data_IF_520870036226
#
_entry.id   IF_520870036226
#
_cell.length_a   1.000
_cell.length_b   1.000
_cell.length_c   1.000
_cell.angle_alpha   90.00
_cell.angle_beta   90.00
_cell.angle_gamma   90.00
#
_symmetry.space_group_name_H-M   'P 1'
#
loop_
_entity.id
_entity.type
_entity.pdbx_description
1 polymer ?
#
# COMPACT_ATOMS: atom_id res chain seq x y z
N UNK A 1 -12.98 52.37 24.15
CA UNK A 1 -12.29 51.21 23.12
C UNK A 1 -13.05 49.44 23.02
N UNK A 2 -13.13 49.55 22.03
CA UNK A 2 -14.15 47.93 21.79
C UNK A 2 -13.63 47.03 21.30
N UNK A 3 -12.95 45.85 21.73
CA UNK A 3 -12.35 44.76 21.44
C UNK A 3 -13.50 43.70 20.96
N UNK A 4 -13.52 43.42 19.44
CA UNK A 4 -14.16 42.42 19.05
C UNK A 4 -13.69 41.39 18.98
N UNK A 5 -14.02 40.32 20.02
CA UNK A 5 -14.25 38.76 19.78
C UNK A 5 -14.67 38.10 18.33
N UNK A 6 -13.55 37.78 18.09
CA UNK A 6 -13.85 36.50 16.54
C UNK A 6 -14.60 35.36 17.37
N UNK A 7 -15.71 35.41 17.30
CA UNK A 7 -16.26 33.79 17.56
C UNK A 7 -15.57 32.80 16.48
N UNK A 8 -15.08 31.66 16.87
CA UNK A 8 -15.19 31.29 15.82
C UNK A 8 -16.43 29.50 15.65
N UNK A 9 -17.30 30.23 15.00
CA UNK A 9 -18.40 29.23 14.41
C UNK A 9 -17.95 27.94 14.07
N UNK A 10 -17.78 26.72 15.01
CA UNK A 10 -18.03 25.51 14.50
C UNK A 10 -18.71 24.82 14.45
N UNK A 11 -19.57 24.78 13.29
CA UNK A 11 -20.35 24.47 12.69
C UNK A 11 -20.87 22.80 12.51
N UNK A 12 -21.02 22.41 13.85
CA UNK A 12 -21.42 20.64 14.12
C UNK A 12 -22.43 20.65 12.62
N UNK A 13 -22.10 19.68 11.80
CA UNK A 13 -22.72 19.64 10.68
C UNK A 13 -22.92 17.79 11.54
N UNK A 14 -23.90 18.12 12.32
CA UNK A 14 -24.82 16.93 12.77
C UNK A 14 -25.40 16.18 11.29
N UNK A 15 -24.29 15.02 10.93
CA UNK A 15 -24.66 13.69 9.85
C UNK A 15 -25.99 13.42 10.74
N UNK A 16 -26.83 14.05 9.88
CA UNK A 16 -28.03 13.20 10.10
C UNK A 16 -28.11 11.72 9.17
N UNK A 17 -28.02 10.43 9.74
CA UNK A 17 -28.40 9.53 9.44
C UNK A 17 -29.60 9.28 8.56
N UNK A 18 -30.20 9.86 7.64
CA UNK A 18 -30.89 9.28 7.16
C UNK A 18 -31.56 8.10 6.94
N UNK A 19 -32.26 7.38 7.35
CA UNK A 19 -32.70 6.07 7.42
C UNK A 19 -32.38 5.40 5.85
N UNK A 20 -31.70 4.49 5.67
CA UNK A 20 -31.15 4.22 4.42
C UNK A 20 -32.94 3.37 3.70
N UNK A 21 -34.06 4.91 3.22
CA UNK A 21 -35.42 4.34 2.48
C UNK A 21 -35.12 4.03 1.22
N UNK A 22 -35.45 2.19 1.18
CA UNK A 22 -34.94 1.54 -0.19
C UNK A 22 -36.09 2.82 -1.05
N UNK A 23 -35.19 2.85 -2.01
CA UNK A 23 -35.95 3.80 -3.44
C UNK A 23 -37.27 2.62 -3.99
N UNK A 24 -37.96 3.87 -4.53
CA UNK A 24 -38.82 2.86 -5.16
C UNK A 24 -38.54 2.79 -7.21
N UNK A 25 -39.26 1.78 -7.44
CA UNK A 25 -39.20 1.81 -8.81
C UNK A 25 -38.71 2.73 -9.53
N UNK A 26 -40.10 3.34 -9.00
CA UNK A 26 -40.25 5.52 -10.02
C UNK A 26 -38.41 5.55 -9.87
N UNK A 27 -38.05 5.86 -8.98
CA UNK A 27 -36.92 6.44 -8.49
C UNK A 27 -36.08 5.59 -8.69
N UNK A 28 -35.69 4.88 -9.38
CA UNK A 28 -34.36 3.99 -10.20
C UNK A 28 -34.61 3.50 -11.10
N UNK A 29 -36.65 4.12 -11.86
CA UNK A 29 -36.07 4.48 -13.22
C UNK A 29 -35.38 5.80 -13.74
N UNK A 30 -36.23 6.81 -13.03
CA UNK A 30 -35.36 8.19 -13.43
C UNK A 30 -34.13 8.50 -13.07
N UNK A 31 -33.59 7.89 -11.97
CA UNK A 31 -31.92 8.17 -11.49
C UNK A 31 -30.78 6.96 -11.80
N UNK A 32 -31.42 5.61 -12.61
CA UNK A 32 -30.59 4.64 -12.72
C UNK A 32 -29.46 4.29 -11.79
N UNK A 33 -29.17 3.56 -12.10
CA UNK A 33 -27.91 2.54 -10.90
C UNK A 33 -26.67 3.27 -11.33
N UNK A 34 -26.32 3.72 -9.93
CA UNK A 34 -24.54 4.05 -10.18
C UNK A 34 -23.89 2.96 -10.33
N UNK A 35 -22.88 2.80 -10.97
CA UNK A 35 -21.81 2.34 -10.88
C UNK A 35 -21.27 2.23 -9.69
N UNK A 36 -20.74 1.03 -9.00
CA UNK A 36 -20.37 1.00 -7.60
C UNK A 36 -18.54 1.37 -8.46
N UNK A 37 -17.98 2.63 -7.66
CA UNK A 37 -16.59 3.20 -7.74
C UNK A 37 -15.13 1.62 -7.59
N UNK A 38 -15.26 1.25 -8.51
CA UNK A 38 -13.82 0.69 -8.65
C UNK A 38 -12.59 1.03 -6.85
N UNK A 39 -12.57 0.23 -6.03
CA UNK A 39 -11.44 0.57 -5.39
C UNK A 39 -9.96 -0.07 -5.55
N UNK A 40 -9.21 1.01 -5.32
CA UNK A 40 -7.72 0.50 -5.91
C UNK A 40 -7.29 -0.44 -4.94
N UNK A 41 -6.17 -1.73 -5.37
CA UNK A 41 -6.00 -2.16 -4.74
C UNK A 41 -4.38 -2.07 -4.07
N UNK A 42 -4.31 -0.37 -4.44
CA UNK A 42 -3.46 0.22 -3.86
C UNK A 42 -2.86 1.36 -3.49
N UNK A 43 -4.25 1.76 -2.47
CA UNK A 43 -4.59 3.33 -2.24
C UNK A 43 -3.18 3.83 -1.72
N UNK A 44 -2.24 4.21 -1.12
CA UNK A 44 -1.10 4.44 -0.54
C UNK A 44 -0.49 4.73 -1.75
N UNK A 45 -0.25 3.90 -2.58
CA UNK A 45 0.54 4.70 -4.03
C UNK A 45 -0.37 5.66 -4.55
N UNK A 46 -1.42 6.32 -4.20
CA UNK A 46 -1.87 7.69 -4.71
C UNK A 46 -1.97 7.49 -6.62
N UNK A 47 -2.31 6.37 -7.27
CA UNK A 47 -2.14 6.31 -8.64
C UNK A 47 -1.16 6.02 -9.59
N UNK A 48 0.08 6.06 -8.59
CA UNK A 48 1.61 5.77 -8.91
C UNK A 48 2.07 4.73 -9.29
N UNK A 49 2.83 3.95 -10.24
CA UNK A 49 3.10 2.87 -10.70
C UNK A 49 4.07 2.28 -9.27
N UNK A 50 4.83 3.21 -9.09
CA UNK A 50 5.75 2.62 -7.44
C UNK A 50 6.27 4.24 -7.37
N UNK A 51 6.55 3.57 -6.02
CA UNK A 51 6.65 5.42 -5.17
C UNK A 51 7.99 4.91 -4.27
N UNK A 52 9.04 5.58 -4.24
CA UNK A 52 10.24 5.77 -3.58
C UNK A 52 9.95 5.83 -1.99
N UNK A 53 10.70 4.86 -0.95
CA UNK A 53 10.47 5.20 0.71
C UNK A 53 11.79 4.97 1.55
N UNK A 54 11.78 4.71 2.12
CA UNK A 54 12.39 4.68 3.34
C UNK A 54 12.27 3.67 4.27
N UNK A 55 12.86 2.46 4.78
CA UNK A 55 12.81 1.06 5.56
C UNK A 55 12.93 1.71 6.64
N UNK A 56 11.38 1.65 7.94
CA UNK A 56 11.68 2.10 9.28
C UNK A 56 12.07 0.97 9.80
N UNK A 57 11.62 -0.41 9.44
CA UNK A 57 11.86 -1.64 10.23
C UNK A 57 11.89 -2.70 9.12
N UNK A 58 13.05 -3.43 9.45
CA UNK A 58 13.00 -5.13 9.15
C UNK A 58 12.54 -6.07 9.47
N UNK A 59 11.59 -7.04 9.35
CA UNK A 59 11.36 -8.30 9.77
C UNK A 59 10.41 -9.29 9.43
N UNK A 60 10.24 -10.60 9.97
CA UNK A 60 9.62 -11.26 9.62
C UNK A 60 8.04 -11.71 9.95
N UNK A 61 7.19 -12.32 9.23
CA UNK A 61 6.14 -12.68 9.36
C UNK A 61 5.51 -14.14 8.79
N UNK A 62 4.94 -14.67 9.48
CA UNK A 62 4.19 -15.95 9.84
C UNK A 62 3.31 -15.88 8.38
N UNK A 63 2.95 -16.67 7.71
CA UNK A 63 1.93 -16.58 6.62
C UNK A 63 0.99 -17.23 7.31
N UNK A 64 -0.25 -16.93 7.02
CA UNK A 64 -1.83 -17.74 6.84
C UNK A 64 -1.60 -19.24 6.64
N UNK A 65 -2.57 -20.07 7.65
CA UNK A 65 -2.51 -21.43 7.75
C UNK A 65 -2.91 -21.55 6.41
N UNK A 66 -2.76 -22.46 5.53
CA UNK A 66 -1.90 -23.75 6.09
C UNK A 66 -0.38 -23.44 5.70
N UNK A 67 0.22 -22.67 5.27
CA UNK A 67 1.63 -22.70 4.84
C UNK A 67 2.36 -22.13 6.32
N UNK A 68 3.69 -22.65 6.32
CA UNK A 68 4.18 -22.20 7.40
C UNK A 68 5.75 -22.07 6.55
N UNK A 69 6.67 -20.37 7.00
CA UNK A 69 7.60 -20.15 6.45
C UNK A 69 7.76 -18.94 7.60
N UNK A 70 9.39 -18.23 7.31
CA UNK A 70 9.55 -16.89 7.88
C UNK A 70 9.31 -15.68 7.05
N UNK A 71 8.74 -15.37 6.13
CA UNK A 71 8.08 -14.40 5.18
C UNK A 71 9.04 -13.18 5.35
N UNK A 72 10.05 -12.34 4.21
CA UNK A 72 10.51 -11.06 4.78
C UNK A 72 10.27 -9.74 4.76
N UNK A 73 9.36 -9.33 5.34
CA UNK A 73 8.74 -8.00 5.45
C UNK A 73 9.41 -6.52 5.64
N UNK A 74 9.53 -5.63 5.10
CA UNK A 74 9.85 -4.41 5.86
C UNK A 74 8.43 -3.11 5.99
N UNK A 75 8.62 -2.59 6.82
CA UNK A 75 7.84 -1.49 7.17
C UNK A 75 8.41 -0.41 6.43
N UNK A 76 7.98 0.46 5.01
CA UNK A 76 8.11 1.70 4.79
C UNK A 76 7.57 2.68 4.76
N UNK A 77 8.37 3.70 5.50
CA UNK A 77 7.62 5.37 4.71
C UNK A 77 7.89 5.79 3.70
N UNK A 78 6.86 6.27 2.73
CA UNK A 78 7.14 6.92 1.42
C UNK A 78 6.85 7.94 1.48
N UNK A 79 6.95 8.51 0.17
CA UNK A 79 7.48 9.67 0.11
C UNK A 79 6.33 11.13 0.45
N UNK A 80 4.95 10.34 0.54
CA UNK A 80 4.29 10.84 0.72
C UNK A 80 4.00 10.63 1.78
N UNK A 81 4.22 10.10 2.95
CA UNK A 81 4.15 10.22 4.79
C UNK A 81 3.52 9.27 4.57
N UNK A 82 3.13 8.24 4.07
CA UNK A 82 2.38 7.26 4.56
C UNK A 82 3.07 5.97 4.97
N UNK A 83 2.84 5.10 6.04
CA UNK A 83 3.84 3.69 5.92
C UNK A 83 2.65 2.74 5.37
N UNK A 84 3.72 1.72 5.63
CA UNK A 84 2.80 0.30 4.71
C UNK A 84 4.04 -0.58 4.50
N UNK A 85 3.92 -2.10 5.07
CA UNK A 85 3.84 -2.67 4.96
C UNK A 85 4.38 -3.44 3.63
N UNK A 86 5.48 -3.66 3.07
CA UNK A 86 5.93 -4.56 1.40
C UNK A 86 6.70 -5.75 1.63
N UNK A 87 6.53 -6.73 1.22
CA UNK A 87 6.98 -7.39 1.29
C UNK A 87 8.35 -7.86 0.31
N UNK A 88 9.73 -8.06 1.20
CA UNK A 88 10.99 -8.27 0.21
C UNK A 88 10.96 -9.62 -0.56
N UNK A 89 10.63 -9.42 -1.73
CA UNK A 89 10.76 -11.00 -2.89
C UNK A 89 12.16 -11.86 -2.86
N UNK A 90 12.51 -12.59 -3.16
CA UNK A 90 13.54 -13.85 -3.61
C UNK A 90 14.16 -14.27 -1.98
N UNK A 91 15.62 -14.39 -2.14
CA UNK A 91 16.03 -15.32 -1.65
C UNK A 91 17.36 -14.35 -0.92
N UNK A 92 17.21 -13.79 0.36
CA UNK A 92 18.35 -12.97 0.54
C UNK A 92 17.74 -12.13 0.87
N UNK A 93 18.20 -10.77 1.32
CA UNK A 93 18.34 -9.15 1.25
C UNK A 93 19.38 -8.49 1.94
N UNK A 94 19.49 -7.47 1.61
CA UNK A 94 20.35 -6.73 2.41
C UNK A 94 19.96 -5.41 3.03
N UNK A 95 18.84 -5.54 2.70
CA UNK A 95 18.04 -4.17 3.21
C UNK A 95 18.09 -4.50 5.00
N UNK A 96 18.43 -3.10 5.48
CA UNK A 96 17.92 -2.48 6.57
C UNK A 96 17.54 -1.38 7.64
N UNK A 97 17.28 -0.99 8.49
CA UNK A 97 16.60 0.79 8.88
C UNK A 97 17.40 1.20 7.86
N UNK A 98 16.52 2.51 7.55
CA UNK A 98 16.98 3.83 6.88
C UNK A 98 17.50 3.68 5.42
N UNK A 99 17.54 2.37 4.83
CA UNK A 99 17.44 2.06 3.52
C UNK A 99 16.50 2.76 2.41
N UNK A 100 16.94 3.02 1.22
CA UNK A 100 16.13 3.80 0.50
C UNK A 100 15.77 2.53 -0.64
N UNK A 101 14.38 2.19 -0.60
CA UNK A 101 14.00 0.93 -1.18
C UNK A 101 12.76 1.77 -2.89
N UNK A 102 12.48 1.00 -3.65
CA UNK A 102 11.04 1.07 -4.02
C UNK A 102 10.36 0.28 -4.30
N UNK A 103 8.50 0.94 -3.87
CA UNK A 103 8.29 0.12 -3.73
C UNK A 103 6.94 -0.17 -4.68
N UNK A 104 6.64 -1.16 -5.20
CA UNK A 104 5.47 -1.79 -5.92
C UNK A 104 4.16 -1.85 -5.61
N UNK A 105 3.01 -2.16 -6.10
CA UNK A 105 1.72 -2.72 -5.76
C UNK A 105 1.84 -3.81 -5.88
N UNK A 106 1.14 -4.76 -5.25
CA UNK A 106 0.86 -6.24 -5.29
C UNK A 106 0.41 -6.97 -3.96
N UNK A 107 -0.54 -7.49 -4.20
CA UNK A 107 -0.90 -7.96 -2.59
C UNK A 107 -0.39 -9.64 -2.78
N UNK A 108 0.17 -10.06 -1.32
CA UNK A 108 0.34 -10.82 -0.65
C UNK A 108 -0.63 -11.91 0.19
N UNK A 109 -0.67 -13.03 -0.99
CA UNK A 109 -2.00 -13.98 -0.48
C UNK A 109 -1.35 -14.46 0.56
N UNK A 110 -0.71 -14.93 0.94
CA UNK A 110 -0.22 -15.71 2.21
C UNK A 110 -0.30 -14.77 3.35
N UNK A 111 0.14 -13.22 3.25
CA UNK A 111 0.39 -12.70 4.49
C UNK A 111 -0.64 -11.15 4.57
N UNK A 112 -1.18 -11.27 6.31
CA UNK A 112 -2.47 -10.59 5.60
C UNK A 112 -1.99 -9.41 6.11
N UNK A 113 -2.36 -7.84 5.24
CA UNK A 113 -2.18 -6.85 5.03
C UNK A 113 -1.13 -6.35 4.38
N UNK A 114 -0.59 -7.21 3.94
CA UNK A 114 0.88 -6.70 2.80
C UNK A 114 0.27 -6.59 1.57
N UNK A 115 -0.05 -5.42 0.98
CA UNK A 115 -0.56 -5.02 -0.59
C UNK A 115 0.74 -4.56 -1.41
N UNK A 116 2.14 -4.81 -1.08
CA UNK A 116 2.82 -4.07 -1.75
C UNK A 116 4.22 -4.62 -1.85
N UNK A 117 5.07 -4.70 -2.87
CA UNK A 117 6.45 -5.15 -2.71
C UNK A 117 7.52 -4.59 -2.70
N UNK A 118 8.77 -4.40 -2.71
CA UNK A 118 9.87 -4.13 -2.95
C UNK A 118 10.53 -4.47 -3.83
N UNK A 119 11.10 -3.44 -4.97
CA UNK A 119 11.57 -4.00 -6.43
C UNK A 119 13.04 -4.30 -5.95
N UNK A 120 13.19 -5.04 -6.28
CA UNK A 120 14.81 -6.03 -6.01
C UNK A 120 15.69 -4.89 -7.39
N UNK A 121 16.98 -4.75 -7.19
CA UNK A 121 17.73 -4.34 -7.85
C UNK A 121 17.46 -3.22 -8.49
N UNK A 122 16.73 -2.22 -7.63
CA UNK A 122 16.70 -0.45 -7.90
C UNK A 122 17.03 0.12 -6.23
N UNK A 123 17.77 1.55 -6.42
CA UNK A 123 18.33 2.11 -5.31
C UNK A 123 19.05 1.27 -4.44
N UNK A 124 18.86 0.94 -3.03
CA UNK A 124 19.67 0.01 -2.21
C UNK A 124 19.60 -1.23 -1.82
N UNK A 125 18.10 -1.26 -2.50
CA UNK A 125 18.18 -3.29 -2.85
C UNK A 125 19.11 -3.74 -3.82
N UNK A 126 19.77 -4.77 -3.46
CA UNK A 126 20.36 -5.31 -4.38
C UNK A 126 19.26 -6.36 -4.98
N UNK A 127 20.33 -7.15 -6.45
CA UNK A 127 19.20 -8.01 -6.80
C UNK A 127 19.90 -9.66 -6.41
N UNK A 128 19.56 -10.15 -6.83
CA UNK A 128 19.69 -11.98 -6.14
C UNK A 128 20.51 -12.02 -7.41
N UNK A 129 21.52 -12.67 -6.72
CA UNK A 129 22.71 -12.86 -7.71
C UNK A 129 22.98 -14.25 -7.92
N UNK A 130 22.03 -15.29 -7.33
CA UNK A 130 22.40 -16.66 -7.95
C UNK A 130 21.11 -16.46 -9.26
N UNK A 131 20.29 -15.77 -9.11
CA UNK A 131 19.08 -16.29 -10.05
C UNK A 131 19.04 -16.27 -11.40
N UNK A 132 18.70 -17.58 -11.75
CA UNK A 132 19.38 -17.56 -13.81
C UNK A 132 17.29 -17.20 -14.33
N UNK A 133 16.56 -17.24 -13.54
CA UNK A 133 15.46 -17.84 -14.06
C UNK A 133 14.55 -16.64 -14.14
N UNK A 134 13.78 -15.97 -14.38
CA UNK A 134 13.06 -14.85 -14.35
C UNK A 134 13.45 -13.69 -13.65
N UNK A 135 14.99 -13.34 -14.01
CA UNK A 135 16.05 -12.48 -13.72
C UNK A 135 15.33 -11.04 -13.44
N UNK A 136 14.57 -10.31 -14.46
CA UNK A 136 14.10 -9.34 -14.34
C UNK A 136 13.14 -8.74 -13.41
N UNK A 137 12.75 -9.57 -13.08
CA UNK A 137 11.42 -9.96 -11.93
C UNK A 137 12.06 -9.65 -9.83
N UNK A 138 13.89 -10.32 -10.14
CA UNK A 138 14.32 -10.38 -9.12
C UNK A 138 16.13 -9.44 -9.03
N UNK A 139 16.09 -8.78 -10.09
CA UNK A 139 17.34 -7.59 -10.39
C UNK A 139 18.45 -8.33 -10.32
N UNK A 140 18.25 -9.61 -11.24
CA UNK A 140 19.26 -10.30 -11.51
C UNK A 140 20.12 -9.85 -13.08
N UNK A 141 21.56 -9.70 -13.12
CA UNK A 141 22.19 -9.53 -13.94
C UNK A 141 22.30 -10.25 -14.89
N UNK A 142 23.01 -10.78 -16.25
CA UNK A 142 22.83 -11.55 -17.64
C UNK A 142 24.34 -11.98 -17.07
N UNK A 143 24.38 -13.71 -16.61
CA UNK A 143 25.51 -14.06 -16.79
C UNK A 143 26.54 -14.02 -18.00
N UNK A 144 28.05 -13.22 -18.19
CA UNK A 144 28.55 -13.27 -19.02
C UNK A 144 29.05 -14.94 -19.32
#
# INVERSE_FOLDING_TARGET
MSSRFFGCDRSSRLIFVTGATVPTIEQLIRSGRRPARARSASPDLMRSPQRRGVCLRVFTATPKKPNSALRKVARVRLTNGREVNAYIPGEGHNLQEHSVVLVRGGRVKDLPGVRYHIVRGTLDTQGVTARQQSRSKYGAKRPK
#
